data_IF_344703208093
#
_entry.id   IF_344703208093
#
_cell.length_a   1.000
_cell.length_b   1.000
_cell.length_c   1.000
_cell.angle_alpha   90.00
_cell.angle_beta   90.00
_cell.angle_gamma   90.00
#
_symmetry.space_group_name_H-M   'P 1'
#
loop_
_entity.id
_entity.type
_entity.pdbx_description
1 polymer ?
#
# COMPACT_ATOMS: atom_id res chain seq x y z
N UNK A 1 -1.97 10.55 16.32
CA UNK A 1 -1.00 10.95 15.39
C UNK A 1 -0.46 9.44 14.94
N UNK A 2 -0.89 9.35 13.34
CA UNK A 2 -0.11 8.08 13.08
C UNK A 2 1.41 8.34 12.94
N UNK A 3 2.27 6.80 13.03
CA UNK A 3 3.43 6.65 12.84
C UNK A 3 3.79 6.83 11.48
N UNK A 4 4.52 7.87 11.17
CA UNK A 4 4.99 7.45 9.58
C UNK A 4 6.64 6.67 9.88
N UNK A 5 6.92 6.00 9.19
CA UNK A 5 7.67 4.99 8.95
C UNK A 5 8.81 4.94 7.65
N UNK A 6 8.17 5.75 6.64
CA UNK A 6 8.64 5.98 5.52
C UNK A 6 8.27 7.09 4.27
N UNK A 7 9.10 7.28 2.96
CA UNK A 7 8.46 7.95 2.27
C UNK A 7 9.09 7.76 1.00
N UNK A 8 8.40 7.60 -0.24
CA UNK A 8 8.69 7.41 -1.82
C UNK A 8 8.31 8.05 -2.32
N UNK A 9 8.00 8.58 -3.53
CA UNK A 9 8.09 9.46 -4.62
C UNK A 9 6.81 10.16 -4.93
N UNK A 10 5.95 9.06 -4.43
CA UNK A 10 4.46 9.31 -4.60
C UNK A 10 3.78 9.05 -3.18
N UNK A 11 4.43 8.81 -2.35
CA UNK A 11 3.75 7.78 -1.44
C UNK A 11 4.31 7.84 0.39
N UNK A 12 3.64 7.92 1.13
CA UNK A 12 3.76 7.88 2.25
C UNK A 12 3.54 6.42 2.99
N UNK A 13 4.21 6.14 3.82
CA UNK A 13 4.11 4.58 4.39
C UNK A 13 3.86 5.27 6.17
N UNK A 14 2.54 4.43 6.51
CA UNK A 14 2.48 4.46 7.85
C UNK A 14 2.46 2.84 8.15
N UNK A 15 2.95 2.82 9.51
CA UNK A 15 2.50 1.96 10.79
C UNK A 15 1.01 1.48 11.17
N UNK A 16 0.27 0.84 10.82
CA UNK A 16 -0.80 0.25 11.20
C UNK A 16 -0.80 -0.58 11.60
N UNK A 17 -2.43 -0.85 11.98
CA UNK A 17 -2.98 -2.36 12.35
C UNK A 17 -4.06 -2.67 11.87
N UNK A 18 -4.06 -3.83 11.00
CA UNK A 18 -5.38 -4.36 10.12
C UNK A 18 -6.26 -4.91 11.73
N UNK A 19 -7.64 -4.51 11.72
CA UNK A 19 -8.55 -4.51 12.39
C UNK A 19 -8.94 -5.53 12.92
N UNK A 20 -9.50 -6.90 11.21
CA UNK A 20 -10.01 -7.87 11.54
C UNK A 20 -8.88 -8.83 12.52
N UNK A 21 -7.88 -9.05 12.36
CA UNK A 21 -7.27 -9.84 12.95
C UNK A 21 -5.75 -9.29 13.80
N UNK A 22 -5.89 -8.02 13.64
CA UNK A 22 -4.56 -7.12 14.30
C UNK A 22 -3.46 -7.53 13.94
N UNK A 23 -3.46 -7.81 12.97
CA UNK A 23 -2.45 -7.67 11.95
C UNK A 23 -1.91 -6.49 11.89
N UNK A 24 -0.04 -6.18 12.20
CA UNK A 24 0.77 -5.19 12.44
C UNK A 24 1.01 -4.97 10.84
N UNK A 25 0.64 -3.48 10.01
CA UNK A 25 0.31 -3.75 8.60
C UNK A 25 1.52 -2.15 8.43
N UNK A 26 2.21 -2.18 6.90
CA UNK A 26 2.10 -0.82 6.45
C UNK A 26 1.14 -0.51 5.41
N UNK A 27 1.08 1.02 5.64
CA UNK A 27 0.10 1.34 4.58
C UNK A 27 0.28 2.18 4.04
N UNK A 28 0.18 2.24 2.88
CA UNK A 28 0.79 3.01 1.94
C UNK A 28 0.25 3.97 1.18
N UNK A 29 0.09 5.17 1.70
CA UNK A 29 -0.61 6.26 1.52
C UNK A 29 -0.37 7.03 0.08
N UNK A 30 -0.97 6.66 -0.92
CA UNK A 30 -0.54 7.93 -2.00
C UNK A 30 -2.14 8.76 -2.30
N UNK A 31 -1.35 9.99 -2.95
CA UNK A 31 -2.12 11.40 -3.39
C UNK A 31 -2.70 11.26 -4.95
N UNK A 32 -4.14 10.51 -4.83
CA UNK A 32 -4.68 10.32 -6.44
C UNK A 32 -4.29 11.67 -7.30
N UNK A 33 -4.48 12.98 -6.90
CA UNK A 33 -3.97 14.10 -7.57
C UNK A 33 -2.46 14.63 -8.14
N UNK A 34 -1.55 14.03 -7.02
CA UNK A 34 0.20 14.00 -7.54
C UNK A 34 -0.11 12.48 -8.15
N UNK A 35 -0.53 11.33 -8.25
CA UNK A 35 -0.35 10.12 -9.36
C UNK A 35 -1.04 11.12 -10.96
N UNK A 36 -2.41 11.41 -10.81
CA UNK A 36 -2.37 11.78 -12.09
C UNK A 36 -1.69 12.87 -13.23
N UNK A 37 -1.14 13.82 -11.90
CA UNK A 37 0.04 15.06 -12.29
C UNK A 37 1.27 14.44 -13.20
N UNK A 38 1.39 13.26 -12.39
CA UNK A 38 2.23 12.32 -12.52
C UNK A 38 2.67 11.48 -13.60
N UNK A 39 1.42 11.21 -14.35
CA UNK A 39 0.77 10.04 -15.40
C UNK A 39 1.60 8.59 -14.80
N UNK A 40 1.51 8.87 -13.48
CA UNK A 40 1.96 7.62 -12.71
C UNK A 40 0.64 6.49 -12.57
N UNK A 41 -0.53 6.71 -12.95
CA UNK A 41 -1.75 6.14 -12.33
C UNK A 41 -1.65 4.87 -12.92
N UNK A 42 -1.38 4.59 -14.06
CA UNK A 42 -0.86 3.45 -14.96
C UNK A 42 -0.08 2.67 -14.21
N UNK A 43 0.64 2.74 -14.04
CA UNK A 43 1.97 1.88 -13.09
C UNK A 43 1.35 1.31 -12.03
N UNK A 44 0.97 2.48 -11.04
CA UNK A 44 0.34 2.09 -9.86
C UNK A 44 -0.62 0.93 -9.89
N UNK A 45 -1.77 0.87 -10.98
CA UNK A 45 -2.13 -0.35 -11.05
C UNK A 45 -1.70 -1.44 -11.64
N UNK A 46 -1.04 -1.23 -12.44
CA UNK A 46 0.03 -2.57 -12.70
C UNK A 46 0.61 -3.22 -11.53
N UNK A 47 1.61 -2.01 -10.54
CA UNK A 47 2.13 -2.94 -9.73
C UNK A 47 1.31 -2.83 -8.51
N UNK A 48 0.47 -2.98 -8.32
CA UNK A 48 -1.25 -3.76 -7.41
C UNK A 48 -1.23 -4.42 -7.89
N UNK A 49 -1.46 -4.92 -9.18
CA UNK A 49 -2.53 -5.72 -9.84
C UNK A 49 -1.35 -7.17 -9.80
N UNK A 50 -0.01 -7.14 -10.07
CA UNK A 50 0.73 -7.58 -9.94
C UNK A 50 1.13 -8.90 -8.63
N UNK A 51 1.64 -7.69 -7.70
CA UNK A 51 1.82 -8.03 -6.48
C UNK A 51 0.54 -8.74 -5.40
N UNK A 52 -0.65 -8.23 -5.94
CA UNK A 52 -1.66 -8.80 -5.47
C UNK A 52 -1.75 -10.40 -5.72
N UNK A 53 -1.03 -10.82 -6.54
CA UNK A 53 -0.86 -12.26 -6.93
C UNK A 53 0.07 -13.37 -6.34
N UNK A 54 1.22 -12.59 -5.93
CA UNK A 54 2.42 -13.11 -5.44
C UNK A 54 2.27 -13.21 -4.26
N UNK A 55 2.18 -14.39 -4.18
CA UNK A 55 2.03 -15.05 -2.68
C UNK A 55 3.39 -16.32 -2.56
N UNK A 56 4.39 -15.92 -1.63
CA UNK A 56 5.68 -16.34 -1.32
C UNK A 56 6.34 -15.97 -0.14
N UNK A 57 7.17 -16.70 0.31
CA UNK A 57 7.12 -16.72 2.07
C UNK A 57 8.54 -15.53 2.03
N UNK A 58 9.40 -15.12 0.78
CA UNK A 58 10.51 -14.17 0.62
C UNK A 58 10.05 -12.86 -0.05
N UNK A 59 8.70 -12.77 -0.34
CA UNK A 59 7.89 -11.79 -1.15
C UNK A 59 7.10 -11.10 0.19
N UNK A 60 7.46 -9.33 0.14
CA UNK A 60 6.29 -9.05 0.84
C UNK A 60 5.03 -9.03 0.98
N UNK A 61 4.03 -9.27 1.62
CA UNK A 61 2.18 -9.98 1.23
C UNK A 61 1.38 -8.41 0.96
N UNK A 62 0.85 -8.05 -0.25
CA UNK A 62 -0.32 -7.20 -0.34
C UNK A 62 -0.88 -7.89 0.74
N UNK A 63 -1.69 -7.03 1.30
CA UNK A 63 -2.81 -7.25 2.79
C UNK A 63 -4.16 -6.71 2.18
N UNK A 64 -5.11 -6.67 2.37
CA UNK A 64 -6.74 -6.06 2.26
C UNK A 64 -7.17 -6.13 3.36
N UNK A 65 -7.79 -5.44 3.34
CA UNK A 65 -8.93 -4.59 4.23
C UNK A 65 -10.43 -5.21 3.54
N UNK A 66 -11.11 -6.43 3.74
CA UNK A 66 -12.11 -6.55 3.01
C UNK A 66 -13.30 -6.12 4.59
N UNK A 67 -14.14 -5.07 3.94
CA UNK A 67 -15.25 -4.35 4.77
C UNK A 67 -16.08 -5.74 4.78
N UNK A 68 -16.31 -6.24 6.02
CA UNK A 68 -17.46 -7.12 6.72
C UNK A 68 -18.61 -6.35 6.41
#
# INVERSE_FOLDING_TARGET
KFELIGTGGFAKVYRGIRLCDRLNVAIKIMDKQQLKLKNAQSRVNEEVQIHYRLRNLAIVQVCEETNK
#
